data_IF_041302448786
#
_entry.id   IF_041302448786
#
_cell.length_a   1.000
_cell.length_b   1.000
_cell.length_c   1.000
_cell.angle_alpha   90.00
_cell.angle_beta   90.00
_cell.angle_gamma   90.00
#
_symmetry.space_group_name_H-M   'P 1'
#
loop_
_entity.id
_entity.type
_entity.pdbx_description
1 polymer ?
#
# COMPACT_ATOMS: atom_id res chain seq x y z
N UNK A 1 -11.64 -10.24 -20.32
CA UNK A 1 -10.35 -10.53 -21.21
C UNK A 1 -10.45 -11.73 -22.33
N UNK A 2 -10.40 -12.05 -23.30
CA UNK A 2 -10.36 -13.46 -24.49
C UNK A 2 -9.72 -13.33 -25.26
N UNK A 3 -8.69 -14.06 -25.62
CA UNK A 3 -7.41 -14.08 -26.48
C UNK A 3 -6.20 -14.39 -25.89
N UNK A 4 -5.29 -14.82 -27.03
CA UNK A 4 -3.82 -14.87 -26.80
C UNK A 4 -3.28 -14.00 -26.31
N UNK A 5 -2.34 -13.71 -25.23
CA UNK A 5 -1.73 -12.65 -24.70
C UNK A 5 0.13 -13.00 -24.30
N UNK A 6 0.59 -12.02 -25.36
CA UNK A 6 1.94 -12.55 -24.76
C UNK A 6 3.31 -11.62 -24.19
N UNK A 7 3.94 -11.55 -23.63
CA UNK A 7 4.70 -11.18 -22.70
C UNK A 7 6.20 -10.55 -23.96
N UNK A 8 6.05 -9.21 -23.47
CA UNK A 8 7.11 -9.04 -25.10
C UNK A 8 8.48 -8.79 -24.49
N UNK A 9 9.19 -8.89 -25.25
CA UNK A 9 10.94 -9.21 -25.01
C UNK A 9 11.41 -7.64 -25.67
N UNK A 10 11.97 -7.05 -24.33
CA UNK A 10 12.72 -5.80 -25.26
C UNK A 10 14.13 -5.76 -25.77
N UNK A 11 14.25 -5.87 -27.37
CA UNK A 11 15.50 -6.07 -27.72
C UNK A 11 16.67 -5.11 -27.56
N UNK A 12 17.59 -5.25 -27.24
CA UNK A 12 18.87 -4.36 -26.90
C UNK A 12 19.78 -4.07 -27.64
N UNK A 13 20.49 -3.05 -28.41
CA UNK A 13 21.55 -2.91 -28.83
C UNK A 13 22.94 -3.42 -28.36
N UNK A 14 23.70 -3.95 -28.46
CA UNK A 14 25.55 -4.07 -28.19
C UNK A 14 25.17 -3.52 -27.06
N UNK A 15 24.85 -2.21 -26.98
CA UNK A 15 25.56 -1.00 -26.16
C UNK A 15 24.00 -0.71 -25.04
N UNK A 16 23.29 -1.90 -24.76
CA UNK A 16 22.01 -1.76 -23.37
C UNK A 16 21.22 -0.88 -23.81
N UNK A 17 21.18 0.15 -25.24
CA UNK A 17 20.06 0.70 -25.30
C UNK A 17 18.92 0.38 -26.14
N UNK A 18 17.97 0.53 -25.75
CA UNK A 18 16.66 -0.26 -26.76
C UNK A 18 16.74 -0.48 -28.07
N UNK A 19 16.59 -1.02 -28.44
CA UNK A 19 16.43 -1.40 -30.11
C UNK A 19 15.00 -0.89 -30.61
N UNK A 20 14.88 0.17 -30.57
CA UNK A 20 13.30 0.80 -30.85
C UNK A 20 12.97 0.25 -32.69
N UNK A 21 13.42 -0.06 -33.39
CA UNK A 21 13.30 -0.90 -34.98
C UNK A 21 13.06 -2.14 -34.33
N UNK A 22 13.54 -2.64 -33.98
CA UNK A 22 13.82 -4.04 -33.84
C UNK A 22 12.73 -4.59 -32.60
N UNK A 23 12.40 -3.88 -31.97
CA UNK A 23 10.46 -3.56 -31.12
C UNK A 23 9.51 -3.00 -31.82
N UNK A 24 9.50 -2.44 -33.16
CA UNK A 24 8.54 -2.48 -34.08
C UNK A 24 8.12 -3.47 -34.74
N UNK A 25 9.26 -4.03 -35.22
CA UNK A 25 9.33 -5.19 -36.42
C UNK A 25 8.47 -6.54 -35.07
N UNK A 26 8.89 -7.08 -33.79
CA UNK A 26 8.68 -8.09 -33.01
C UNK A 26 7.14 -7.44 -32.85
N UNK A 27 6.60 -6.14 -32.39
CA UNK A 27 5.08 -5.73 -32.01
C UNK A 27 4.51 -6.13 -33.68
N UNK A 28 4.60 -5.67 -34.66
CA UNK A 28 4.15 -6.15 -36.38
C UNK A 28 4.38 -7.84 -36.46
N UNK A 29 5.06 -8.44 -36.25
CA UNK A 29 5.11 -9.96 -35.73
C UNK A 29 3.87 -10.44 -35.17
N UNK A 30 4.01 -9.96 -34.39
CA UNK A 30 2.86 -10.84 -32.61
C UNK A 30 1.28 -9.95 -33.24
N UNK A 31 1.60 -8.89 -33.42
CA UNK A 31 -0.33 -8.69 -34.57
C UNK A 31 -0.46 -9.28 -35.88
N UNK A 32 0.60 -9.07 -36.23
CA UNK A 32 0.02 -10.77 -37.40
C UNK A 32 0.15 -12.09 -36.93
N UNK A 33 0.87 -12.17 -36.14
CA UNK A 33 0.45 -13.65 -35.52
C UNK A 33 -0.89 -13.88 -34.79
N UNK A 34 -1.92 -12.89 -33.89
CA UNK A 34 -3.36 -12.60 -34.40
C UNK A 34 -2.80 -12.73 -32.73
N UNK A 35 -2.01 -12.32 -32.15
CA UNK A 35 -1.79 -11.63 -30.57
C UNK A 35 -3.15 -10.61 -30.39
N UNK A 36 -3.32 -10.89 -29.08
CA UNK A 36 -5.10 -10.17 -28.54
C UNK A 36 -4.73 -9.00 -27.78
N UNK A 37 -3.26 -8.97 -27.23
CA UNK A 37 -2.70 -8.23 -26.12
C UNK A 37 -1.25 -8.55 -25.84
N UNK A 38 -0.39 -7.58 -25.37
CA UNK A 38 0.91 -7.64 -25.23
C UNK A 38 1.53 -7.16 -23.86
N UNK A 39 2.02 -7.73 -22.87
CA UNK A 39 2.23 -7.30 -21.06
C UNK A 39 3.91 -6.78 -21.88
N UNK A 40 3.87 -6.04 -21.44
CA UNK A 40 5.19 -4.88 -21.75
C UNK A 40 5.94 -5.35 -20.07
N UNK A 41 6.85 -5.12 -19.61
CA UNK A 41 7.45 -5.29 -19.10
C UNK A 41 6.87 -6.66 -17.68
N UNK A 42 7.17 -7.64 -18.40
CA UNK A 42 6.79 -9.08 -17.66
C UNK A 42 8.61 -9.40 -16.85
N UNK A 43 8.69 -10.28 -16.15
CA UNK A 43 9.89 -11.28 -16.06
C UNK A 43 10.45 -11.22 -16.78
N UNK A 44 10.17 -11.83 -18.41
CA UNK A 44 10.68 -12.29 -19.59
C UNK A 44 11.11 -10.82 -20.03
N UNK A 45 10.37 -9.95 -20.51
CA UNK A 45 10.73 -8.78 -20.57
C UNK A 45 11.45 -7.27 -20.26
N UNK A 46 12.37 -7.70 -19.39
CA UNK A 46 13.45 -7.42 -18.52
C UNK A 46 13.27 -6.34 -17.70
N UNK A 47 12.38 -6.34 -16.44
CA UNK A 47 11.43 -5.49 -15.85
C UNK A 47 12.44 -4.91 -14.91
N UNK A 48 14.05 -5.45 -14.47
CA UNK A 48 15.29 -5.60 -14.08
C UNK A 48 16.56 -4.86 -14.40
N UNK A 49 16.40 -4.43 -15.56
CA UNK A 49 17.03 -3.98 -16.39
C UNK A 49 16.56 -2.65 -17.22
N UNK A 50 15.34 -2.63 -17.71
CA UNK A 50 14.37 -1.55 -18.46
C UNK A 50 15.07 -0.29 -17.19
N UNK A 51 16.10 0.71 -17.25
CA UNK A 51 15.70 1.94 -16.97
C UNK A 51 14.92 3.08 -17.37
N UNK A 52 14.07 3.13 -16.86
CA UNK A 52 13.15 4.08 -17.70
C UNK A 52 13.55 5.58 -17.80
N UNK A 53 13.76 6.66 -18.68
CA UNK A 53 13.13 7.71 -18.61
C UNK A 53 12.67 9.10 -17.56
N UNK A 54 13.08 9.64 -16.67
CA UNK A 54 12.24 10.33 -15.91
C UNK A 54 10.82 11.11 -16.28
N UNK A 55 11.03 10.98 -17.52
CA UNK A 55 9.36 11.51 -18.51
C UNK A 55 8.55 10.25 -18.73
N UNK A 56 8.44 9.05 -18.40
CA UNK A 56 7.95 7.74 -18.77
C UNK A 56 7.17 7.96 -17.63
N UNK A 57 5.65 7.77 -17.82
CA UNK A 57 4.40 7.24 -17.12
C UNK A 57 3.71 5.51 -17.40
N UNK A 58 4.10 5.41 -16.30
CA UNK A 58 3.93 3.73 -16.16
C UNK A 58 2.12 4.05 -15.77
N UNK A 59 1.61 3.70 -17.09
CA UNK A 59 -0.11 3.30 -16.80
C UNK A 59 0.07 1.81 -15.83
N UNK A 60 -0.64 1.60 -14.75
CA UNK A 60 -0.68 0.42 -13.84
C UNK A 60 -2.09 -0.05 -14.50
N UNK A 61 -2.19 -1.23 -14.47
CA UNK A 61 -4.14 -1.57 -14.53
C UNK A 61 -4.65 -1.58 -13.30
N UNK A 62 -6.13 -1.18 -13.65
CA UNK A 62 -7.25 -0.01 -12.25
C UNK A 62 -6.87 -1.37 -11.15
N UNK A 63 -6.98 -2.70 -11.50
CA UNK A 63 -7.27 -3.40 -10.45
C UNK A 63 -5.61 -3.93 -9.95
N UNK A 64 -4.53 -2.72 -9.95
CA UNK A 64 -3.64 -3.36 -9.47
C UNK A 64 -3.26 -1.28 -8.95
N UNK A 65 -4.50 -0.68 -9.46
CA UNK A 65 -4.60 0.93 -8.60
C UNK A 65 -5.73 0.40 -7.12
N UNK A 66 -6.69 -0.03 -7.54
CA UNK A 66 -7.77 -0.43 -6.84
C UNK A 66 -6.64 -1.52 -5.22
N UNK A 67 -6.21 -2.35 -5.69
CA UNK A 67 -5.32 -3.03 -4.81
C UNK A 67 -4.16 -2.73 -3.99
N UNK A 68 -3.43 -1.27 -4.82
CA UNK A 68 -2.51 -0.34 -4.00
C UNK A 68 -3.70 0.43 -2.62
N UNK A 69 -4.29 0.85 -3.32
CA UNK A 69 -5.51 1.47 -2.19
C UNK A 69 -6.40 0.94 -1.25
N UNK A 70 -6.28 -0.37 -1.61
CA UNK A 70 -6.83 -1.07 -0.78
C UNK A 70 -6.07 -1.60 0.83
N UNK A 71 -4.32 -1.84 0.33
CA UNK A 71 -3.57 -1.65 1.52
C UNK A 71 -3.72 -0.56 2.13
N UNK A 72 -3.03 0.70 1.09
CA UNK A 72 -3.73 1.69 2.11
C UNK A 72 -4.56 2.07 3.16
N UNK A 73 -5.17 1.84 2.58
CA UNK A 73 -6.74 1.94 3.54
C UNK A 73 -6.30 0.89 4.97
N UNK A 74 -6.22 -0.56 4.04
CA UNK A 74 -6.01 -1.38 5.29
C UNK A 74 -4.60 -0.70 6.68
N UNK A 75 -3.31 -0.08 5.95
CA UNK A 75 -3.06 0.22 6.99
C UNK A 75 -3.34 1.08 7.65
N UNK A 76 -4.16 2.22 7.71
CA UNK A 76 -4.50 3.48 7.65
C UNK A 76 -5.79 2.85 9.01
N UNK A 77 -6.20 1.85 8.34
CA UNK A 77 -7.32 1.31 9.44
C UNK A 77 -6.83 0.85 10.75
N UNK A 78 -5.64 -0.12 10.35
CA UNK A 78 -5.11 -0.64 11.37
C UNK A 78 -4.32 0.16 12.48
N UNK A 79 -3.76 1.31 12.22
CA UNK A 79 -3.14 2.07 13.31
C UNK A 79 -4.01 2.35 14.30
N UNK A 80 -3.17 1.93 15.26
CA UNK A 80 -3.50 1.48 16.83
C UNK A 80 -4.43 3.29 17.90
N UNK A 81 -4.91 3.58 16.99
CA UNK A 81 -5.54 5.22 17.69
C UNK A 81 -7.11 5.09 17.23
N UNK A 82 -7.18 5.67 18.15
CA UNK A 82 -8.53 6.41 18.41
C UNK A 82 -9.76 5.23 17.91
N UNK A 83 -10.84 5.39 17.13
CA UNK A 83 -11.85 4.73 16.44
C UNK A 83 -11.53 3.73 15.19
N UNK A 84 -9.83 3.67 14.68
CA UNK A 84 -9.51 2.94 13.87
C UNK A 84 -9.92 1.44 13.94
N UNK A 85 -10.30 0.35 13.34
CA UNK A 85 -10.24 -0.63 13.64
C UNK A 85 -8.72 -1.11 15.21
N UNK A 86 -7.77 -1.03 14.24
CA UNK A 86 -6.68 -1.06 15.54
C UNK A 86 -6.44 -0.51 16.61
N UNK A 87 -7.56 0.61 16.88
CA UNK A 87 -7.49 1.35 17.88
C UNK A 87 -8.62 0.36 18.67
N UNK A 88 -9.97 -0.07 18.16
CA UNK A 88 -10.60 -1.24 18.64
C UNK A 88 -10.02 -2.31 19.17
N UNK A 89 -8.97 -2.78 17.85
CA UNK A 89 -7.96 -3.66 18.92
C UNK A 89 -7.71 -3.55 20.04
N UNK A 90 -6.63 -2.74 20.13
CA UNK A 90 -6.40 -2.26 21.38
C UNK A 90 -6.71 -1.99 22.14
N UNK A 91 -8.18 -1.45 22.27
CA UNK A 91 -8.55 -1.53 23.52
C UNK A 91 -9.38 -2.84 23.84
N UNK A 92 -9.21 -4.10 23.17
CA UNK A 92 -9.46 -5.64 23.71
C UNK A 92 -8.00 -5.67 25.00
N UNK A 93 -6.97 -5.14 24.72
CA UNK A 93 -6.36 -5.77 26.25
C UNK A 93 -5.42 -4.13 26.68
N UNK A 94 -5.78 -2.82 26.39
CA UNK A 94 -5.69 -1.97 27.15
C UNK A 94 -6.42 -1.50 27.43
N UNK A 95 -6.42 -0.90 29.19
CA UNK A 95 -7.16 -0.33 29.79
C UNK A 95 -7.59 1.21 29.19
N UNK A 96 -9.07 1.72 29.37
CA UNK A 96 -9.28 3.29 28.65
C UNK A 96 -7.88 4.09 28.85
N UNK A 97 -7.26 4.46 30.25
CA UNK A 97 -6.29 5.68 30.21
C UNK A 97 -5.52 4.98 29.20
N UNK A 98 -4.61 3.74 28.99
CA UNK A 98 -3.64 3.11 28.13
C UNK A 98 -4.04 3.60 26.81
N UNK A 99 -4.93 3.21 26.37
CA UNK A 99 -5.38 3.65 24.98
C UNK A 99 -5.51 5.18 24.69
N UNK A 100 -6.06 5.91 25.94
CA UNK A 100 -5.71 7.44 25.69
C UNK A 100 -4.55 7.85 25.21
N UNK A 101 -3.57 7.51 26.38
CA UNK A 101 -2.09 7.98 25.95
C UNK A 101 -1.63 7.31 24.26
N UNK A 102 -2.02 6.33 24.45
CA UNK A 102 -1.61 5.39 23.21
C UNK A 102 -1.81 6.29 22.19
N UNK A 103 -3.27 6.94 21.87
CA UNK A 103 -3.85 7.68 20.93
C UNK A 103 -3.57 9.20 20.92
N UNK A 104 -3.22 9.62 22.06
CA UNK A 104 -2.29 10.97 21.53
C UNK A 104 -0.84 10.58 21.04
N UNK A 105 -0.17 9.35 21.85
CA UNK A 105 1.22 9.07 21.31
C UNK A 105 1.02 9.12 19.98
N UNK A 106 0.26 8.12 19.36
CA UNK A 106 0.68 7.45 17.67
C UNK A 106 -0.30 9.10 17.28
N UNK A 107 -1.40 9.61 17.51
CA UNK A 107 -1.64 10.87 16.86
C UNK A 107 -0.32 12.16 16.72
N UNK A 108 0.35 12.24 17.92
CA UNK A 108 1.81 13.48 17.72
C UNK A 108 2.74 12.81 16.91
N UNK A 109 3.03 11.16 17.06
CA UNK A 109 4.27 10.60 15.86
C UNK A 109 3.29 10.74 15.06
N UNK A 110 1.86 10.64 14.54
CA UNK A 110 1.78 11.46 12.85
C UNK A 110 2.05 12.47 12.56
N UNK A 111 1.98 13.37 13.22
CA UNK A 111 2.09 15.00 13.15
C UNK A 111 3.12 15.03 12.59
N UNK A 112 4.27 14.14 13.31
CA UNK A 112 5.32 14.54 13.69
C UNK A 112 6.26 14.31 12.07
N UNK A 113 5.68 13.06 11.55
CA UNK A 113 5.50 12.09 10.32
C UNK A 113 5.22 13.48 9.24
N UNK A 114 4.90 14.27 9.32
CA UNK A 114 4.31 15.53 8.43
C UNK A 114 5.39 15.60 7.18
N UNK A 115 6.70 15.35 8.32
CA UNK A 115 7.44 16.04 7.60
C UNK A 115 7.95 14.40 6.12
N UNK A 116 7.34 13.54 6.42
CA UNK A 116 7.13 12.72 5.35
C UNK A 116 6.43 12.69 3.95
N UNK A 117 5.45 13.23 4.21
CA UNK A 117 4.40 13.40 3.69
C UNK A 117 3.03 14.33 4.76
N UNK A 118 2.47 15.45 3.83
CA UNK A 118 1.49 16.16 4.29
C UNK A 118 0.12 15.48 4.99
N UNK A 119 -0.25 14.54 4.19
CA UNK A 119 -0.97 14.24 4.68
C UNK A 119 -1.33 13.46 5.81
N UNK A 120 -0.09 13.11 6.54
CA UNK A 120 0.32 12.35 7.76
C UNK A 120 -0.35 13.81 9.38
N UNK A 121 0.16 15.16 8.32
CA UNK A 121 -0.45 16.27 9.67
C UNK A 121 -2.53 16.00 9.81
N UNK A 122 -3.05 16.07 8.47
CA UNK A 122 -4.41 15.79 8.84
C UNK A 122 -4.77 14.39 9.40
N UNK A 123 -3.95 13.24 9.48
CA UNK A 123 -4.23 11.87 9.50
C UNK A 123 -3.69 12.18 11.21
N UNK A 124 -2.95 12.74 11.96
CA UNK A 124 -2.40 12.66 13.13
C UNK A 124 -3.57 13.93 13.90
N UNK A 125 -4.15 15.17 13.13
CA UNK A 125 -5.02 16.07 13.67
C UNK A 125 -6.55 14.89 13.73
N UNK A 126 -6.52 14.12 12.88
CA UNK A 126 -8.33 13.46 12.42
C UNK A 126 -7.88 12.26 13.88
N UNK A 127 -7.21 11.93 13.92
CA UNK A 127 -6.80 10.56 14.95
C UNK A 127 -6.72 11.48 16.66
N UNK A 128 -6.38 12.78 16.68
CA UNK A 128 -6.32 13.06 17.97
C UNK A 128 -7.63 13.77 18.43
N UNK A 129 -8.38 14.37 17.38
CA UNK A 129 -9.73 14.67 17.48
C UNK A 129 -11.09 13.43 17.92
N UNK A 130 -10.87 12.65 17.04
CA UNK A 130 -11.61 10.98 17.44
C UNK A 130 -11.34 10.73 18.74
N UNK A 131 -9.97 10.66 18.89
CA UNK A 131 -9.40 10.00 20.97
C UNK A 131 -10.05 11.18 21.56
N UNK A 132 -10.46 12.58 21.46
CA UNK A 132 -10.99 13.54 22.05
C UNK A 132 -12.57 13.18 22.30
N UNK A 133 -13.36 12.30 21.48
CA UNK A 133 -14.60 11.69 21.43
C UNK A 133 -14.97 10.79 22.22
N UNK A 134 -13.70 9.49 22.77
CA UNK A 134 -13.70 8.79 23.51
C UNK A 134 -14.18 7.29 22.48
N UNK A 135 -13.88 5.94 23.81
CA UNK A 135 -14.03 5.13 22.72
C UNK A 135 -14.89 4.36 23.68
N UNK A 136 -15.81 3.79 23.12
CA UNK A 136 -16.83 3.06 23.66
C UNK A 136 -16.33 1.54 24.07
N UNK A 137 -15.77 1.35 25.57
CA UNK A 137 -14.88 0.28 25.83
C UNK A 137 -15.47 -1.08 25.61
N UNK A 138 -15.26 -2.06 25.86
CA UNK A 138 -15.46 -3.50 25.53
C UNK A 138 -16.47 -3.51 26.68
N UNK A 139 -17.68 -4.38 26.68
CA UNK A 139 -18.55 -4.69 27.96
C UNK A 139 -17.71 -5.64 28.86
N UNK A 140 -16.48 -5.71 28.72
CA UNK A 140 -15.49 -6.96 29.63
C UNK A 140 -14.65 -6.35 29.69
N UNK A 141 -13.86 -5.70 30.35
CA UNK A 141 -12.45 -5.17 30.67
C UNK A 141 -12.03 -6.06 31.85
N UNK A 142 -12.26 -7.10 32.25
CA UNK A 142 -11.70 -8.01 33.27
C UNK A 142 -11.49 -9.16 33.15
N UNK A 143 -12.12 -9.77 32.06
CA UNK A 143 -11.85 -11.08 31.80
C UNK A 143 -10.33 -10.70 30.85
N UNK A 144 -9.30 -11.86 31.08
CA UNK A 144 -7.90 -12.09 30.13
C UNK A 144 -8.15 -12.24 29.06
N UNK A 145 -7.06 -12.32 27.95
CA UNK A 145 -7.61 -12.43 26.90
C UNK A 145 -7.27 -13.72 25.99
N UNK A 146 -8.30 -14.14 25.82
CA UNK A 146 -7.93 -15.75 25.06
C UNK A 146 -7.04 -15.71 24.00
N UNK A 147 -6.45 -17.27 24.42
CA UNK A 147 -5.06 -17.23 23.17
C UNK A 147 -5.48 -17.58 21.68
N UNK A 148 -6.88 -17.62 21.68
CA UNK A 148 -7.21 -17.57 20.44
C UNK A 148 -7.34 -16.33 19.66
N UNK A 149 -7.34 -14.49 20.76
CA UNK A 149 -8.11 -14.00 20.55
C UNK A 149 -6.27 -12.59 19.95
N UNK A 150 -5.02 -13.36 21.32
CA UNK A 150 -3.98 -13.04 21.11
C UNK A 150 -3.46 -13.39 19.31
N UNK A 151 -3.80 -14.64 18.90
CA UNK A 151 -3.20 -14.73 17.33
C UNK A 151 -3.56 -13.32 16.59
N UNK A 152 -5.04 -13.34 16.67
CA UNK A 152 -5.38 -12.30 15.65
C UNK A 152 -4.59 -11.20 16.26
N UNK A 153 -4.51 -10.88 17.63
CA UNK A 153 -3.85 -9.25 17.92
C UNK A 153 -2.61 -9.22 16.76
N UNK A 154 -2.08 -10.39 17.06
CA UNK A 154 -0.48 -10.61 16.45
C UNK A 154 -0.80 -10.42 14.86
N UNK A 155 -1.72 -11.46 14.29
CA UNK A 155 -2.06 -11.37 12.83
C UNK A 155 -2.52 -9.86 12.67
N UNK A 156 -3.35 -8.70 12.81
CA UNK A 156 -3.22 -7.75 13.11
C UNK A 156 -1.96 -6.74 12.88
N UNK A 157 -1.14 -6.67 13.69
CA UNK A 157 -0.05 -6.29 13.74
C UNK A 157 1.03 -6.88 12.79
N UNK A 158 0.79 -7.71 12.20
CA UNK A 158 1.53 -8.19 10.81
C UNK A 158 0.99 -7.29 9.98
N UNK A 159 0.23 -7.42 9.68
CA UNK A 159 -1.09 -6.64 8.53
C UNK A 159 -0.26 -5.48 8.63
N UNK A 160 -0.50 -4.82 9.94
CA UNK A 160 -0.16 -3.45 9.76
C UNK A 160 1.18 -3.49 9.49
N UNK A 161 2.05 -3.63 9.83
CA UNK A 161 3.85 -3.64 9.26
C UNK A 161 3.68 -3.95 8.03
N UNK A 162 3.12 -4.86 7.22
CA UNK A 162 3.41 -5.33 5.86
C UNK A 162 2.79 -4.20 5.15
N UNK A 163 1.74 -3.17 5.11
CA UNK A 163 0.65 -2.24 5.16
C UNK A 163 1.13 -1.53 5.05
N UNK A 164 2.55 -0.84 6.14
CA UNK A 164 3.08 0.45 6.40
C UNK A 164 3.54 1.01 4.68
N UNK A 165 3.05 1.72 4.78
CA UNK A 165 3.20 2.54 3.67
C UNK A 165 3.49 4.30 4.12
N UNK A 166 4.69 4.70 4.81
CA UNK A 166 5.14 5.96 5.38
C UNK A 166 5.47 7.04 4.23
N UNK A 167 5.35 6.72 2.82
CA UNK A 167 4.89 7.85 1.93
C UNK A 167 4.04 7.30 1.04
N UNK A 168 2.95 8.06 1.13
CA UNK A 168 1.51 6.80 -0.28
C UNK A 168 1.65 7.61 -1.19
N UNK A 169 2.14 8.56 -0.98
CA UNK A 169 2.12 9.97 -2.55
C UNK A 169 3.20 10.76 -2.58
N UNK A 170 4.18 10.84 -3.76
CA UNK A 170 4.45 11.61 -3.67
C UNK A 170 4.26 12.48 -5.02
N UNK A 171 4.02 13.89 -4.89
CA UNK A 171 4.36 15.12 -5.91
C UNK A 171 5.46 15.67 -6.20
N UNK A 172 5.94 15.15 -7.44
CA UNK A 172 7.44 16.19 -8.13
C UNK A 172 6.60 17.35 -8.72
N UNK A 173 6.97 18.60 -7.61
CA UNK A 173 6.76 19.68 -8.63
C UNK A 173 8.03 20.17 -9.06
#
# INVERSE_FOLDING_TARGET
MRGVIVPLVTPFNEDYSIDVPALEEHIDFLQKAGVHGIFINATTGEKYIVTFPDNTVIFLHPVAIAGWVGILVTFLNLIPAAQLDGGHIARAFLSDKMHRYLTMAVGLVLIGMSFLWVGWLIWGMLVLLMGSVGNPGALDEVSPISKKRLVLVILAVIIFLISATPRPLWVTG
#
